data_IF_573476879742
#
_entry.id   IF_573476879742
#
_cell.length_a   1.000
_cell.length_b   1.000
_cell.length_c   1.000
_cell.angle_alpha   90.00
_cell.angle_beta   90.00
_cell.angle_gamma   90.00
#
_symmetry.space_group_name_H-M   'P 1'
#
loop_
_entity.id
_entity.type
_entity.pdbx_description
1 polymer ?
#
# COMPACT_ATOMS: atom_id res chain seq x y z
N UNK A 1 -4.53 8.05 -5.14
CA UNK A 1 -3.33 7.89 -4.44
C UNK A 1 -2.56 7.35 -5.64
N UNK A 2 -1.16 7.66 -6.20
CA UNK A 2 -0.78 7.33 -6.88
C UNK A 2 0.56 6.49 -6.64
N UNK A 3 0.77 5.01 -7.65
CA UNK A 3 1.59 4.28 -7.12
C UNK A 3 2.73 4.22 -8.50
N UNK A 4 4.19 3.79 -7.40
CA UNK A 4 5.03 3.16 -8.66
C UNK A 4 4.54 2.25 -9.43
N UNK A 5 5.32 2.39 -10.41
CA UNK A 5 4.89 1.00 -11.84
C UNK A 5 5.59 -0.21 -11.08
N UNK A 6 6.35 -0.73 -10.48
CA UNK A 6 6.89 -1.23 -9.99
C UNK A 6 6.03 -2.35 -9.14
N UNK A 7 5.96 -1.39 -7.83
CA UNK A 7 4.74 -1.73 -6.95
C UNK A 7 3.49 -1.84 -7.70
N UNK A 8 2.56 -1.52 -9.06
CA UNK A 8 1.43 -2.24 -9.29
C UNK A 8 1.96 -3.73 -10.08
N UNK A 9 3.27 -3.60 -10.62
CA UNK A 9 3.34 -4.68 -11.09
C UNK A 9 3.62 -6.25 -10.11
N UNK A 10 3.81 -5.76 -8.69
CA UNK A 10 4.13 -6.48 -7.85
C UNK A 10 2.76 -6.92 -7.37
N UNK A 11 1.55 -6.02 -7.16
CA UNK A 11 0.05 -6.42 -6.73
C UNK A 11 -0.39 -7.52 -7.83
N UNK A 12 -0.14 -6.89 -9.33
CA UNK A 12 -0.51 -7.93 -10.25
C UNK A 12 0.29 -9.18 -10.01
N UNK A 13 1.49 -9.22 -9.57
CA UNK A 13 1.79 -10.87 -9.62
C UNK A 13 1.30 -11.59 -8.41
N UNK A 14 0.90 -10.48 -7.69
CA UNK A 14 0.46 -10.91 -6.19
C UNK A 14 1.49 -11.38 -5.36
N UNK A 15 2.55 -10.74 -5.58
CA UNK A 15 3.87 -10.61 -4.18
C UNK A 15 3.64 -9.48 -3.41
N UNK A 16 2.60 -8.80 -3.47
CA UNK A 16 2.67 -7.13 -3.12
C UNK A 16 0.84 -7.57 -2.56
N UNK A 17 0.49 -7.22 -1.32
CA UNK A 17 -1.05 -7.35 -1.34
C UNK A 17 -1.29 -5.95 0.09
N UNK A 18 0.11 -5.33 0.78
CA UNK A 18 -0.49 -4.40 1.38
C UNK A 18 -0.20 -3.24 1.24
N UNK A 19 -0.42 -2.01 1.14
CA UNK A 19 0.68 -0.67 0.73
C UNK A 19 0.09 0.01 2.07
N UNK A 20 1.27 0.88 2.43
CA UNK A 20 1.53 1.76 3.73
C UNK A 20 1.00 3.50 3.47
N UNK A 21 0.76 3.93 4.07
CA UNK A 21 0.67 5.48 3.45
C UNK A 21 0.30 6.42 4.83
N UNK A 22 1.36 7.56 5.01
CA UNK A 22 1.16 8.19 6.29
C UNK A 22 0.59 9.57 4.99
N UNK A 23 -1.00 10.09 5.74
CA UNK A 23 -1.32 11.10 5.27
C UNK A 23 -2.19 11.67 6.13
N UNK A 24 -2.76 12.90 5.31
CA UNK A 24 -3.93 13.82 5.97
C UNK A 24 -5.24 13.60 5.88
N UNK A 25 -4.99 13.66 4.20
CA UNK A 25 -6.71 13.20 3.45
C UNK A 25 -6.31 12.01 2.96
N UNK A 26 -7.24 10.59 3.14
CA UNK A 26 -7.24 9.74 2.10
C UNK A 26 -7.98 9.52 0.98
N UNK A 27 -7.35 9.08 0.12
CA UNK A 27 -7.63 9.26 -1.29
C UNK A 27 -8.82 8.45 -1.79
N UNK A 28 -8.28 7.07 -0.74
CA UNK A 28 -9.07 6.08 -1.10
C UNK A 28 -10.22 4.76 -0.05
N UNK A 29 -11.04 4.23 -0.63
CA UNK A 29 -12.03 4.39 0.32
C UNK A 29 -12.38 2.33 0.40
N UNK A 30 -12.10 2.07 1.63
CA UNK A 30 -12.62 0.44 1.69
C UNK A 30 -13.65 -0.14 0.44
N UNK A 31 -13.57 -1.24 -0.11
CA UNK A 31 -14.81 -1.95 -1.12
C UNK A 31 -14.58 -0.72 -2.23
N UNK A 32 -13.78 0.33 -2.18
CA UNK A 32 -13.58 1.07 -3.52
C UNK A 32 -12.18 -0.01 -4.77
N UNK A 33 -12.23 1.09 -5.64
CA UNK A 33 -11.40 0.31 -6.86
C UNK A 33 -10.29 1.87 -6.97
N UNK A 34 -9.09 1.33 -7.75
CA UNK A 34 -8.36 2.01 -7.72
C UNK A 34 -7.67 1.69 -9.47
N UNK A 35 -7.87 2.81 -10.33
CA UNK A 35 -7.38 2.17 -11.62
C UNK A 35 -6.24 2.74 -11.83
N UNK A 36 -5.18 1.79 -12.29
CA UNK A 36 -3.74 2.00 -12.92
C UNK A 36 -3.24 1.95 -14.32
N UNK A 37 -2.27 2.62 -15.18
CA UNK A 37 -1.99 2.01 -15.65
C UNK A 37 -2.13 0.57 -16.57
N UNK A 38 -1.50 -0.21 -15.31
CA UNK A 38 -1.89 -2.06 -15.98
C UNK A 38 -3.26 -2.49 -15.70
N UNK A 39 -3.75 -1.82 -14.85
CA UNK A 39 -5.53 -2.02 -14.96
C UNK A 39 -5.84 -1.67 -13.39
N UNK A 40 -6.83 -2.31 -12.92
CA UNK A 40 -7.32 -1.87 -11.64
C UNK A 40 -7.12 -2.81 -10.63
N UNK A 41 -7.07 -2.33 -9.12
CA UNK A 41 -7.14 -3.11 -7.96
C UNK A 41 -8.69 -2.64 -6.87
N UNK A 42 -8.28 -3.69 -6.22
CA UNK A 42 -9.55 -3.72 -5.57
C UNK A 42 -8.89 -2.87 -3.87
N UNK A 43 -9.71 -2.06 -3.35
CA UNK A 43 -9.30 -1.72 -1.91
C UNK A 43 -10.35 -2.65 -0.75
N UNK A 44 -9.64 -3.85 -0.02
CA UNK A 44 -10.49 -4.06 0.36
C UNK A 44 -10.33 -3.95 2.04
N UNK A 45 -9.60 -3.20 2.79
CA UNK A 45 -9.67 -2.76 4.08
C UNK A 45 -8.40 -1.57 4.10
N UNK A 46 -9.23 -0.89 4.79
CA UNK A 46 -8.42 0.11 5.25
C UNK A 46 -7.94 0.41 6.60
N UNK A 47 -6.89 0.11 7.52
CA UNK A 47 -6.39 -0.04 8.69
C UNK A 47 -5.72 1.57 9.00
N UNK A 48 -6.49 1.85 10.58
CA UNK A 48 -5.67 2.86 11.15
C UNK A 48 -4.61 2.25 12.25
N UNK A 49 -3.32 2.10 12.09
CA UNK A 49 -2.13 1.84 13.18
C UNK A 49 -1.15 2.80 13.25
N UNK A 50 -0.36 2.42 14.16
CA UNK A 50 0.93 2.93 14.03
C UNK A 50 2.07 2.45 13.54
N UNK A 51 3.36 3.16 13.22
CA UNK A 51 4.11 2.35 12.60
C UNK A 51 4.68 1.13 13.22
N UNK A 52 4.96 1.59 14.59
CA UNK A 52 5.41 0.35 15.45
C UNK A 52 4.80 -0.76 15.36
N UNK A 53 3.48 -0.64 15.12
CA UNK A 53 2.42 -2.23 14.94
C UNK A 53 2.91 -3.02 14.12
N UNK A 54 3.77 -1.98 12.96
CA UNK A 54 3.72 -3.31 11.61
C UNK A 54 5.01 -4.33 12.20
N UNK A 55 4.31 -5.60 11.58
CA UNK A 55 5.17 -6.52 11.86
C UNK A 55 6.48 -7.07 10.63
N UNK A 56 7.26 -7.88 10.94
CA UNK A 56 8.15 -8.60 9.22
C UNK A 56 7.82 -8.78 7.77
N UNK A 57 6.44 -9.44 9.04
CA UNK A 57 5.53 -10.15 7.69
C UNK A 57 4.80 -9.05 6.86
N UNK A 58 4.25 -8.44 7.07
CA UNK A 58 3.55 -6.99 6.79
C UNK A 58 4.10 -6.40 6.08
N UNK A 59 5.74 -6.37 6.55
CA UNK A 59 6.44 -5.54 5.59
C UNK A 59 6.83 -6.14 4.11
N UNK A 60 6.87 -7.10 4.50
CA UNK A 60 7.52 -8.17 3.19
C UNK A 60 6.08 -7.98 2.17
N UNK A 61 5.14 -8.04 2.99
CA UNK A 61 3.75 -8.40 2.14
C UNK A 61 3.52 -6.98 1.41
N UNK A 62 3.98 -5.70 2.03
CA UNK A 62 4.15 -4.17 1.32
C UNK A 62 5.28 -4.29 0.06
N UNK A 63 6.40 -5.15 0.09
CA UNK A 63 6.98 -4.79 -1.04
C UNK A 63 8.38 -4.31 0.07
N UNK A 64 8.37 -4.18 1.12
CA UNK A 64 9.97 -3.97 1.78
C UNK A 64 10.44 -5.33 2.07
N UNK A 65 11.74 -5.33 1.66
CA UNK A 65 12.87 -6.37 2.64
C UNK A 65 12.80 -6.59 3.74
N UNK A 66 12.40 -5.94 5.05
CA UNK A 66 12.57 -6.08 6.55
C UNK A 66 11.90 -4.98 6.91
N UNK A 67 11.48 -4.99 8.03
CA UNK A 67 11.74 -3.53 9.05
C UNK A 67 11.88 -2.43 9.09
N UNK A 68 13.55 -2.67 8.78
CA UNK A 68 14.70 -1.69 8.50
C UNK A 68 14.06 -1.32 7.34
N UNK A 69 13.91 -1.59 6.22
CA UNK A 69 13.48 -1.24 5.02
C UNK A 69 12.32 -0.32 4.75
N UNK A 70 11.61 -0.81 5.86
CA UNK A 70 9.87 -0.17 6.27
C UNK A 70 10.08 1.36 6.60
N UNK A 71 11.29 1.20 7.97
CA UNK A 71 11.47 2.43 8.76
C UNK A 71 12.32 3.42 7.79
N UNK A 72 13.64 3.27 7.24
CA UNK A 72 13.56 3.72 6.25
C UNK A 72 13.38 4.73 5.25
N UNK A 73 12.10 4.18 4.34
CA UNK A 73 11.29 4.73 3.58
C UNK A 73 10.18 5.64 4.35
N UNK A 74 9.62 5.30 5.55
CA UNK A 74 8.95 6.45 6.47
C UNK A 74 9.24 7.22 7.14
N UNK A 75 10.74 7.60 7.09
CA UNK A 75 11.89 8.48 7.56
C UNK A 75 11.33 9.55 6.02
N UNK A 76 11.49 9.13 5.05
CA UNK A 76 11.62 9.82 3.62
C UNK A 76 9.88 11.04 3.06
N UNK A 77 8.51 9.90 3.80
CA UNK A 77 7.30 10.55 3.59
C UNK A 77 7.23 11.72 4.53
N UNK A 78 6.31 12.45 3.47
CA UNK A 78 5.91 13.70 4.07
C UNK A 78 5.04 13.35 5.46
N UNK A 79 5.53 14.28 6.45
CA UNK A 79 4.60 14.38 7.93
C UNK A 79 2.89 14.35 7.44
N UNK A 80 2.26 13.28 8.40
CA UNK A 80 0.72 13.42 8.14
C UNK A 80 0.22 12.97 9.35
N UNK A 81 -1.41 13.09 9.98
CA UNK A 81 -1.42 12.29 11.24
C UNK A 81 -1.82 11.26 11.04
N UNK A 82 -2.64 10.46 9.97
CA UNK A 82 -2.93 9.11 9.63
C UNK A 82 -1.65 8.25 9.14
N UNK A 83 -1.57 6.97 9.65
CA UNK A 83 -0.78 6.53 9.37
C UNK A 83 -1.68 5.01 9.26
N UNK A 84 -1.74 4.58 7.71
CA UNK A 84 -2.61 3.33 7.60
C UNK A 84 -2.21 2.42 6.75
N UNK A 85 -2.62 1.05 7.24
CA UNK A 85 -2.76 -0.04 6.17
C UNK A 85 -3.50 -0.62 5.38
N UNK A 86 -3.23 -0.31 3.93
CA UNK A 86 -3.99 -0.71 2.89
C UNK A 86 -3.89 -1.96 2.29
N UNK A 87 -4.52 -2.79 2.41
CA UNK A 87 -5.08 -4.08 2.00
C UNK A 87 -5.56 -4.18 0.57
N UNK A 88 -5.07 -4.70 -0.51
CA UNK A 88 -5.16 -4.78 -1.96
C UNK A 88 -5.27 -5.67 -2.36
N UNK A 89 -6.17 -6.12 -3.71
CA UNK A 89 -6.20 -7.22 -4.54
C UNK A 89 -6.25 -6.80 -5.80
N UNK A 90 -5.59 -7.69 -6.90
CA UNK A 90 -5.45 -7.39 -8.09
C UNK A 90 -7.15 -8.08 -9.05
N UNK A 91 -8.13 -6.72 -9.71
CA UNK A 91 -8.80 -7.30 -10.18
C UNK A 91 -9.30 -7.66 -12.00
N UNK A 92 -8.31 -6.90 -12.32
CA UNK A 92 -8.49 -7.05 -13.98
C UNK A 92 -7.07 -6.03 -14.75
N UNK A 93 -6.76 -6.85 -15.49
CA UNK A 93 -5.88 -6.02 -16.06
C UNK A 93 -6.69 -4.43 -17.11
N UNK A 94 -5.31 -3.62 -17.38
CA UNK A 94 -6.20 -3.23 -18.27
C UNK A 94 -6.40 -3.12 -19.95
N UNK A 95 -6.99 -2.68 -20.20
CA UNK A 95 -8.21 -3.46 -21.50
C UNK A 95 -7.00 -2.06 -22.95
#
# INVERSE_FOLDING_TARGET
MLLKRDLVEDIRAGKVDLIFRRWSRPTVKAGGTLKTRLGTLAIKAIDDLRPEDVTPEEARRAGFADLDDFYRWLDTMKPGHLFQRITVSWLADAE
#
